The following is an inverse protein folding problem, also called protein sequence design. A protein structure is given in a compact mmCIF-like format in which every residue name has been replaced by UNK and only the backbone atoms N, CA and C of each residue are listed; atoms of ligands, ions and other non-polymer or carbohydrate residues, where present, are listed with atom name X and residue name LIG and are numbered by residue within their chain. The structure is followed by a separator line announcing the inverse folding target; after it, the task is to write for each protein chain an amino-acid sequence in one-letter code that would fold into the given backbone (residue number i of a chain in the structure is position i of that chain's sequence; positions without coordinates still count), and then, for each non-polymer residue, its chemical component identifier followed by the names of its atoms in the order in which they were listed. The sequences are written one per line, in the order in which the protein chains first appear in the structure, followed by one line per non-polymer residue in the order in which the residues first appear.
data_IF_371019764809
#
_entry.id   IF_371019764809
#
_cell.length_a   1.000
_cell.length_b   1.000
_cell.length_c   1.000
_cell.angle_alpha   90.00
_cell.angle_beta   90.00
_cell.angle_gamma   90.00
#
_symmetry.space_group_name_H-M   'P 1'
#
loop_
_entity.id
_entity.type
_entity.pdbx_description
1 polymer ?
#
# COMPACT_ATOMS: atom_id res chain seq x y z
N UNK A 1 -27.61 4.94 19.42
CA UNK A 1 -26.61 4.65 20.77
C UNK A 1 -26.69 3.38 20.78
N UNK A 2 -27.61 2.61 21.13
CA UNK A 2 -27.52 1.25 21.42
C UNK A 2 -27.22 0.09 20.95
N UNK A 3 -26.75 0.68 19.37
CA UNK A 3 -26.33 -0.21 18.23
C UNK A 3 -24.55 0.03 18.23
N UNK A 4 -24.28 1.20 18.63
CA UNK A 4 -22.82 1.35 18.90
C UNK A 4 -22.61 0.94 20.34
N UNK A 5 -22.99 0.61 21.31
CA UNK A 5 -22.93 -0.28 22.36
C UNK A 5 -22.77 -1.75 22.78
N UNK A 6 -23.81 -2.18 21.84
CA UNK A 6 -23.79 -3.73 21.11
C UNK A 6 -22.53 -3.98 19.99
N UNK A 7 -21.96 -2.94 19.12
CA UNK A 7 -21.20 -3.11 18.44
C UNK A 7 -19.74 -3.30 18.91
N UNK A 8 -20.02 -2.46 20.47
CA UNK A 8 -18.43 -2.14 20.71
C UNK A 8 -18.24 -3.48 21.93
N UNK A 9 -19.68 -4.01 22.29
CA UNK A 9 -19.66 -5.47 23.30
C UNK A 9 -18.75 -6.48 22.52
N UNK A 10 -19.18 -6.38 21.02
CA UNK A 10 -19.00 -7.81 19.82
C UNK A 10 -17.64 -7.95 19.75
N UNK A 11 -16.73 -6.41 19.70
CA UNK A 11 -15.71 -6.21 18.92
C UNK A 11 -14.65 -6.08 20.10
N UNK A 12 -14.75 -6.29 21.59
CA UNK A 12 -14.05 -6.48 22.81
C UNK A 12 -13.46 -5.06 23.20
N UNK A 13 -14.52 -4.32 22.80
CA UNK A 13 -14.31 -2.93 23.26
C UNK A 13 -14.83 -2.01 22.22
N UNK A 14 -14.59 -0.17 22.48
CA UNK A 14 -15.27 0.74 21.88
C UNK A 14 -14.21 0.75 20.78
N UNK A 15 -12.65 0.87 21.57
CA UNK A 15 -11.62 1.11 20.42
C UNK A 15 -11.46 -0.06 19.04
N UNK A 16 -11.62 -1.08 19.48
CA UNK A 16 -11.66 -1.86 18.56
C UNK A 16 -13.14 -2.14 17.53
N UNK A 17 -14.60 -1.71 18.47
CA UNK A 17 -15.77 -1.25 17.23
C UNK A 17 -15.26 0.12 16.54
N UNK A 18 -14.82 0.82 16.97
CA UNK A 18 -14.38 2.35 16.45
C UNK A 18 -13.46 2.05 14.83
N UNK A 19 -12.44 1.27 15.26
CA UNK A 19 -12.01 1.08 14.29
C UNK A 19 -12.37 0.27 13.49
N UNK A 20 -12.55 -0.89 13.35
CA UNK A 20 -14.02 -2.18 12.74
C UNK A 20 -14.62 -0.90 11.69
N UNK A 21 -15.82 -0.60 12.61
CA UNK A 21 -16.44 0.69 11.72
C UNK A 21 -16.27 1.17 10.80
N UNK A 22 -14.75 2.66 11.17
CA UNK A 22 -14.23 3.32 10.06
C UNK A 22 -14.10 2.76 9.29
N UNK A 23 -13.24 1.30 9.11
CA UNK A 23 -12.52 0.71 8.18
C UNK A 23 -13.87 -0.23 7.03
N UNK A 24 -14.96 -0.09 7.70
CA UNK A 24 -15.79 -0.82 6.76
C UNK A 24 -16.53 0.13 6.64
N UNK A 25 -16.78 1.48 6.33
CA UNK A 25 -17.50 2.58 6.09
C UNK A 25 -16.46 3.15 5.20
N UNK A 26 -14.93 3.43 5.78
CA UNK A 26 -14.36 3.12 3.86
C UNK A 26 -13.96 2.40 2.93
N UNK A 27 -14.13 1.46 3.42
CA UNK A 27 -14.10 0.18 2.23
C UNK A 27 -15.15 0.06 1.38
N UNK A 28 -16.78 0.48 2.05
CA UNK A 28 -18.04 0.72 0.82
C UNK A 28 -17.30 1.88 0.62
N UNK A 29 -16.91 3.35 0.78
CA UNK A 29 -16.61 4.22 0.14
C UNK A 29 -15.38 4.32 -1.23
N UNK A 30 -14.90 2.95 -0.79
CA UNK A 30 -13.39 2.51 -1.85
C UNK A 30 -13.99 2.35 -2.97
N UNK A 31 -14.90 1.04 -3.07
CA UNK A 31 -16.11 0.06 -3.35
C UNK A 31 -16.04 1.34 -4.63
N UNK A 32 -16.85 2.28 -4.34
CA UNK A 32 -17.86 3.47 -4.74
C UNK A 32 -16.94 4.24 -5.96
N UNK A 33 -15.49 4.38 -5.30
CA UNK A 33 -14.73 5.45 -5.91
C UNK A 33 -13.87 4.51 -6.96
N UNK A 34 -14.00 3.18 -6.74
CA UNK A 34 -13.06 2.29 -7.53
C UNK A 34 -14.42 2.24 -9.06
N UNK A 35 -15.21 1.97 -8.71
CA UNK A 35 -16.47 2.12 -9.38
C UNK A 35 -16.34 3.17 -10.26
N UNK A 36 -16.58 4.45 -9.95
CA UNK A 36 -16.50 5.59 -10.82
C UNK A 36 -15.33 5.97 -11.69
N UNK A 37 -14.10 5.81 -11.12
CA UNK A 37 -13.23 5.61 -12.16
C UNK A 37 -13.13 5.29 -13.04
N UNK A 38 -13.69 3.58 -13.19
CA UNK A 38 -13.73 2.75 -14.28
C UNK A 38 -14.92 3.87 -15.06
N UNK A 39 -14.97 4.70 -14.60
CA UNK A 39 -15.97 5.45 -15.87
C UNK A 39 -15.32 6.77 -16.82
N UNK A 40 -14.14 6.75 -15.86
CA UNK A 40 -13.33 8.14 -16.14
C UNK A 40 -13.10 8.26 -18.11
N UNK A 41 -13.40 8.91 -18.71
CA UNK A 41 -13.09 9.58 -20.24
C UNK A 41 -11.65 9.89 -20.41
N UNK A 42 -10.68 9.70 -19.54
CA UNK A 42 -9.33 9.98 -19.62
C UNK A 42 -8.58 10.25 -18.07
N UNK A 43 -7.10 10.29 -18.50
CA UNK A 43 -5.63 10.63 -17.27
C UNK A 43 -6.14 11.91 -16.81
N UNK A 44 -6.52 13.11 -17.08
CA UNK A 44 -6.72 14.04 -16.11
C UNK A 44 -8.02 13.78 -15.23
N UNK A 45 -8.99 13.66 -16.03
CA UNK A 45 -10.31 13.40 -15.00
C UNK A 45 -9.74 12.26 -13.65
N UNK A 46 -9.14 10.84 -14.16
CA UNK A 46 -8.34 10.54 -12.85
C UNK A 46 -7.82 11.03 -11.82
N UNK A 47 -6.72 11.96 -12.38
CA UNK A 47 -5.51 12.54 -11.46
C UNK A 47 -6.29 13.79 -10.56
N UNK A 48 -7.78 14.49 -11.36
CA UNK A 48 -8.36 15.29 -10.96
C UNK A 48 -9.50 14.16 -9.36
N UNK A 49 -9.78 13.26 -9.62
CA UNK A 49 -10.52 12.66 -8.89
C UNK A 49 -9.95 11.92 -7.56
N UNK A 50 -8.27 11.45 -7.79
CA UNK A 50 -7.08 11.36 -6.92
C UNK A 50 -6.18 12.63 -6.27
N UNK A 51 -6.58 13.76 -6.67
CA UNK A 51 -6.23 14.78 -5.95
C UNK A 51 -7.69 15.05 -5.17
N UNK A 52 -8.34 15.21 -5.36
CA UNK A 52 -9.61 14.89 -4.16
C UNK A 52 -9.66 14.01 -2.64
N UNK A 53 -9.07 13.45 -2.64
CA UNK A 53 -9.16 12.15 -1.61
C UNK A 53 -7.94 13.16 -0.53
N UNK A 54 -6.44 13.45 -0.42
CA UNK A 54 -5.93 13.96 0.29
C UNK A 54 -6.51 15.47 0.62
N UNK A 55 -7.12 16.02 -0.24
CA UNK A 55 -7.89 17.27 -0.02
C UNK A 55 -8.96 17.11 0.74
N UNK A 56 -9.66 16.49 0.66
CA UNK A 56 -11.03 15.94 1.84
C UNK A 56 -10.26 16.08 3.05
N UNK A 57 -9.14 14.68 3.08
CA UNK A 57 -8.58 14.47 4.38
C UNK A 57 -7.95 15.74 5.02
N UNK A 58 -7.88 16.86 4.55
CA UNK A 58 -7.15 18.32 4.73
C UNK A 58 -5.65 17.82 5.34
N UNK A 59 -5.06 17.00 3.84
CA UNK A 59 -3.99 16.57 3.96
C UNK A 59 -3.29 17.09 3.11
N UNK A 60 -3.08 17.72 2.30
CA UNK A 60 -2.81 18.29 0.48
C UNK A 60 -1.69 19.52 1.04
N UNK A 61 -2.08 20.60 1.81
CA UNK A 61 -1.03 21.60 2.01
C UNK A 61 -0.16 21.20 3.54
N UNK A 62 -0.23 19.97 3.78
CA UNK A 62 1.25 19.72 4.93
C UNK A 62 1.72 18.23 4.46
N UNK A 63 3.26 18.69 3.98
CA UNK A 63 4.29 17.38 3.39
C UNK A 63 3.90 16.36 4.51
N UNK A 64 4.01 16.49 5.54
CA UNK A 64 4.41 15.50 6.58
C UNK A 64 2.96 14.87 7.17
N UNK A 65 1.56 15.25 6.58
CA UNK A 65 0.47 14.54 6.72
C UNK A 65 0.24 13.84 5.56
N UNK A 66 0.32 14.34 4.50
CA UNK A 66 0.33 14.00 3.18
C UNK A 66 1.73 12.47 3.22
N UNK A 67 2.63 12.53 3.55
CA UNK A 67 3.33 11.70 3.65
C UNK A 67 2.61 10.26 4.65
N UNK A 68 2.28 10.87 5.80
CA UNK A 68 1.93 9.75 7.08
C UNK A 68 0.09 8.94 5.73
N UNK A 69 -0.27 10.13 5.63
CA UNK A 69 -1.69 9.24 4.79
C UNK A 69 -1.34 8.52 3.63
N UNK A 70 -0.37 9.05 2.83
CA UNK A 70 0.15 7.72 1.60
C UNK A 70 0.62 6.87 2.71
N UNK A 71 1.34 6.51 3.44
CA UNK A 71 2.28 5.66 4.29
C UNK A 71 1.16 4.58 4.85
N UNK A 72 0.18 5.45 5.43
CA UNK A 72 -1.48 4.65 6.04
C UNK A 72 -1.97 3.90 4.61
N UNK A 73 -1.92 4.44 3.24
CA UNK A 73 -2.67 3.85 1.95
C UNK A 73 -1.88 2.82 1.52
N UNK A 74 -0.32 2.82 1.72
CA UNK A 74 0.70 2.09 1.24
C UNK A 74 0.61 0.53 2.58
N UNK A 75 0.07 0.78 3.68
CA UNK A 75 0.27 -0.72 4.80
C UNK A 75 -0.97 -1.23 4.21
N UNK A 76 -2.21 -0.39 4.14
CA UNK A 76 -3.12 -1.27 3.38
C UNK A 76 -3.22 -2.12 2.14
N UNK A 77 -2.17 -1.85 1.50
CA UNK A 77 -2.20 -2.62 0.42
C UNK A 77 -0.94 -3.61 0.25
N UNK A 78 0.05 -3.63 1.27
CA UNK A 78 0.89 -4.39 1.35
C UNK A 78 0.62 -5.78 2.33
N UNK A 79 -0.48 -5.39 3.46
CA UNK A 79 -1.14 -6.56 4.14
C UNK A 79 -1.40 -7.49 3.36
N UNK A 80 -2.79 -7.18 2.64
CA UNK A 80 -3.41 -8.09 2.08
C UNK A 80 -2.41 -8.64 0.92
N UNK A 81 -1.34 -8.07 -0.15
CA UNK A 81 -0.46 -8.97 -0.52
C UNK A 81 0.40 -9.58 -0.07
N UNK A 82 1.23 -9.22 1.26
CA UNK A 82 2.04 -10.37 2.20
C UNK A 82 1.07 -11.61 2.44
N UNK A 83 -0.53 -11.24 2.82
CA UNK A 83 -0.92 -12.74 2.90
C UNK A 83 -1.23 -14.04 1.40
N UNK A 84 -1.72 -12.64 0.03
CA UNK A 84 -0.99 -13.17 -0.89
C UNK A 84 0.24 -14.15 -1.10
N UNK A 85 0.80 -13.46 -0.71
CA UNK A 85 2.52 -13.84 -0.76
C UNK A 85 2.84 -15.26 -0.18
N UNK A 86 1.74 -15.47 0.73
CA UNK A 86 2.36 -16.80 1.89
C UNK A 86 1.45 -18.04 1.40
N UNK A 87 0.88 -18.27 -0.31
CA UNK A 87 0.23 -18.94 -0.80
C UNK A 87 1.12 -19.92 -0.79
N UNK A 88 0.40 -21.42 -1.23
CA UNK A 88 1.54 -22.30 -1.45
C UNK A 88 1.72 -22.64 -2.93
N UNK A 89 0.82 -21.88 -3.57
CA UNK A 89 1.25 -21.61 -5.49
C UNK A 89 0.88 -20.37 -5.64
N UNK A 90 1.78 -19.71 -5.18
CA UNK A 90 2.22 -18.03 -5.22
C UNK A 90 3.04 -17.88 -6.13
N UNK A 91 2.96 -17.51 -7.61
CA UNK A 91 3.51 -17.07 -8.40
C UNK A 91 4.88 -15.85 -7.86
N UNK A 92 6.31 -15.13 -9.19
CA UNK A 92 6.80 -14.03 -8.49
C UNK A 92 5.82 -12.80 -8.43
N UNK A 93 5.00 -13.06 -9.26
CA UNK A 93 4.12 -11.41 -9.25
C UNK A 93 3.86 -11.12 -7.94
N UNK A 94 2.78 -11.95 -7.28
CA UNK A 94 2.18 -11.47 -5.86
C UNK A 94 3.24 -11.17 -4.85
N UNK A 95 4.40 -11.69 -4.90
CA UNK A 95 5.90 -11.77 -3.89
C UNK A 95 6.11 -10.24 -4.38
N UNK A 96 6.50 -9.90 -5.79
CA UNK A 96 7.19 -8.80 -6.07
C UNK A 96 6.56 -7.16 -5.90
N UNK A 97 4.78 -7.66 -5.98
CA UNK A 97 4.45 -7.27 -5.22
C UNK A 97 4.16 -6.36 -3.88
N UNK A 98 4.00 -7.63 -3.07
CA UNK A 98 4.14 -7.63 -1.79
C UNK A 98 5.43 -6.50 -1.47
N UNK A 99 6.64 -7.07 -1.89
CA UNK A 99 7.67 -6.34 -1.39
C UNK A 99 7.83 -5.10 -1.77
N UNK A 100 7.43 -4.76 -3.56
CA UNK A 100 7.43 -3.40 -3.62
C UNK A 100 6.74 -2.14 -3.02
N UNK A 101 4.85 -2.99 -2.05
CA UNK A 101 4.24 -1.85 -0.97
C UNK A 101 5.11 -1.85 0.31
N UNK A 102 5.68 -2.73 0.79
CA UNK A 102 6.26 -3.01 1.76
C UNK A 102 7.59 -1.32 1.60
N UNK A 103 8.57 -1.75 0.77
CA UNK A 103 9.23 -1.08 0.60
C UNK A 103 9.07 0.55 0.10
N UNK A 104 8.09 0.90 -0.32
CA UNK A 104 7.06 2.13 -0.88
C UNK A 104 6.95 2.50 0.78
N UNK A 105 6.05 1.83 1.74
CA UNK A 105 5.97 2.27 2.95
C UNK A 105 7.15 2.50 4.09
N UNK A 106 8.05 1.77 3.84
CA UNK A 106 9.52 2.01 4.36
C UNK A 106 9.70 3.66 4.15
N UNK A 107 9.62 3.94 2.33
CA UNK A 107 10.46 4.76 2.10
C UNK A 107 9.72 6.39 2.46
N UNK A 108 7.98 6.03 2.63
CA UNK A 108 7.36 7.02 3.42
C UNK A 108 7.58 7.18 4.49
N UNK A 109 8.06 6.49 5.22
CA UNK A 109 8.14 6.64 7.20
C UNK A 109 9.64 6.96 6.70
N UNK A 110 10.75 7.16 6.07
CA UNK A 110 11.82 7.75 6.26
C UNK A 110 11.73 9.06 5.84
N UNK A 111 10.31 9.62 4.75
CA UNK A 111 10.01 11.11 4.48
C UNK A 111 9.54 11.76 5.17
N UNK A 112 8.37 11.02 6.51
CA UNK A 112 7.82 11.47 7.48
C UNK A 112 8.42 11.77 8.56
N UNK A 113 9.73 11.17 8.81
CA UNK A 113 10.32 11.71 9.71
C UNK A 113 11.06 13.24 9.94
N UNK A 114 10.71 13.62 8.67
CA UNK A 114 11.73 14.79 8.55
C UNK A 114 12.96 15.07 8.55
N UNK A 115 13.59 16.01 7.60
CA UNK A 115 14.73 16.00 6.88
C UNK A 115 15.93 16.49 8.09
N UNK A 116 15.36 16.22 9.16
CA UNK A 116 17.04 16.86 10.04
C UNK A 116 16.86 16.02 11.39
N UNK A 117 17.67 14.57 11.03
CA UNK A 117 17.35 13.89 11.75
C UNK A 117 18.42 14.34 13.20
N UNK A 118 18.25 14.03 14.22
CA UNK A 118 19.40 13.88 15.09
C UNK A 118 20.11 12.66 15.24
N UNK A 119 21.40 12.51 15.86
CA UNK A 119 22.05 11.42 15.21
C UNK A 119 21.64 9.73 15.58
N UNK A 120 20.78 9.82 16.50
CA UNK A 120 19.71 8.60 16.97
C UNK A 120 18.90 8.73 15.85
N UNK A 121 18.38 9.08 15.04
CA UNK A 121 17.49 9.51 14.36
C UNK A 121 18.42 9.08 12.37
N UNK A 122 19.11 9.71 12.56
CA UNK A 122 19.83 9.37 11.23
C UNK A 122 20.07 7.39 11.39
N UNK A 123 20.89 6.82 12.41
CA UNK A 123 20.98 5.37 12.49
C UNK A 123 19.59 5.02 12.06
N UNK A 124 18.34 4.97 12.79
CA UNK A 124 17.11 4.54 12.49
C UNK A 124 16.84 4.89 10.87
N UNK A 125 16.71 6.33 10.23
CA UNK A 125 16.72 6.35 8.70
C UNK A 125 17.43 5.29 7.95
N UNK A 126 18.75 5.19 8.66
CA UNK A 126 19.90 4.37 7.49
C UNK A 126 19.31 2.93 7.65
N UNK A 127 18.83 1.90 8.93
CA UNK A 127 18.44 1.14 9.03
C UNK A 127 16.67 0.92 8.09
N UNK A 128 15.60 1.87 8.40
CA UNK A 128 14.81 1.66 7.47
C UNK A 128 15.10 1.68 5.87
N UNK A 129 15.95 2.57 5.40
CA UNK A 129 16.82 2.57 4.25
C UNK A 129 17.03 1.45 3.35
N UNK A 130 18.09 0.52 4.68
CA UNK A 130 18.37 -0.46 3.80
C UNK A 130 17.08 -1.47 3.86
N UNK A 131 16.85 -1.61 4.84
CA UNK A 131 15.35 -2.65 4.61
C UNK A 131 14.35 -1.98 3.02
N UNK A 132 13.90 -0.81 3.45
CA UNK A 132 13.34 -0.80 1.44
C UNK A 132 14.24 -1.04 0.56
N UNK A 133 15.28 -0.93 0.65
CA UNK A 133 16.24 -1.36 -0.71
C UNK A 133 16.18 -2.57 -0.55
N UNK A 134 16.57 -3.29 0.08
CA UNK A 134 16.18 -5.12 0.65
C UNK A 134 14.95 -5.62 -0.18
N UNK A 135 14.20 -4.84 0.26
CA UNK A 135 12.64 -5.34 -0.24
C UNK A 135 12.74 -4.69 -1.85
N UNK A 136 13.14 -3.62 -2.46
CA UNK A 136 12.95 -3.03 -3.50
C UNK A 136 14.21 -4.27 -4.38
N UNK A 137 14.44 -4.49 -3.91
CA UNK A 137 16.15 -5.83 -4.48
C UNK A 137 14.99 -7.11 -4.86
N UNK A 138 14.04 -7.48 -3.54
CA UNK A 138 13.42 -8.82 -3.95
C UNK A 138 12.48 -8.73 -5.02
N UNK A 139 11.64 -7.56 -4.87
CA UNK A 139 10.88 -7.28 -6.06
C UNK A 139 11.26 -7.77 -7.40
N UNK A 140 12.32 -6.67 -7.57
CA UNK A 140 12.98 -6.88 -8.72
C UNK A 140 13.67 -8.34 -9.36
N UNK A 141 13.98 -8.83 -8.10
CA UNK A 141 14.19 -10.42 -8.29
C UNK A 141 13.21 -11.13 -8.97
N UNK A 142 12.74 -10.79 -8.17
CA UNK A 142 11.10 -11.60 -8.60
C UNK A 142 10.86 -11.41 -9.90
N UNK A 143 10.32 -9.98 -10.02
CA UNK A 143 10.08 -9.82 -11.71
C UNK A 143 11.07 -10.68 -12.17
N UNK A 144 12.18 -10.08 -12.33
CA UNK A 144 13.56 -11.09 -13.42
C UNK A 144 13.34 -12.45 -13.27
N UNK A 145 12.71 -13.20 -12.50
CA UNK A 145 12.43 -15.05 -12.68
C UNK A 145 11.50 -14.88 -13.22
N UNK A 146 9.94 -14.38 -13.44
CA UNK A 146 9.08 -14.15 -14.55
C UNK A 146 9.38 -13.75 -15.65
N UNK A 147 10.40 -12.77 -16.02
CA UNK A 147 10.89 -12.84 -17.15
C UNK A 147 11.46 -13.73 -17.92
N UNK A 148 12.45 -14.22 -16.85
CA UNK A 148 13.68 -15.38 -17.62
C UNK A 148 12.25 -16.92 -18.11
N UNK A 149 11.21 -16.94 -16.61
CA UNK A 149 10.22 -18.14 -17.01
C UNK A 149 9.57 -17.99 -18.91
N UNK A 150 9.56 -16.70 -18.77
CA UNK A 150 8.98 -16.27 -19.84
C UNK A 150 9.46 -16.24 -21.48
N UNK A 151 10.52 -15.70 -21.26
CA UNK A 151 11.42 -15.40 -22.47
C UNK A 151 12.03 -17.19 -22.76
N UNK A 152 12.14 -18.41 -21.57
CA UNK A 152 12.00 -19.45 -22.15
C UNK A 152 11.31 -20.11 -22.70
N UNK A 153 9.94 -19.80 -22.43
CA UNK A 153 8.58 -20.25 -23.36
C UNK A 153 8.66 -19.82 -24.43
N UNK A 154 8.69 -18.96 -24.74
CA UNK A 154 8.93 -17.74 -25.78
C UNK A 154 10.06 -18.69 -27.17
N UNK A 155 11.00 -18.92 -26.12
CA UNK A 155 12.21 -19.82 -27.00
C UNK A 155 11.44 -21.22 -27.61
N UNK A 156 10.90 -22.11 -26.56
CA UNK A 156 10.66 -23.28 -26.72
C UNK A 156 9.06 -22.97 -27.95
N UNK A 157 8.22 -22.52 -27.63
CA UNK A 157 7.14 -22.05 -28.44
C UNK A 157 7.63 -21.15 -29.74
N UNK A 158 8.19 -20.54 -30.02
CA UNK A 158 8.92 -19.61 -31.30
C UNK A 158 9.72 -20.32 -32.47
N UNK A 159 10.03 -21.21 -32.50
CA UNK A 159 10.23 -21.75 -33.65
C UNK A 159 9.24 -23.07 -33.90
N UNK A 160 8.68 -22.15 -35.02
CA UNK A 160 7.95 -22.13 -36.57
C UNK A 160 8.00 -21.86 -37.62
#
# INVERSE_FOLDING_TARGET
MAEHEAGSARSGGMVSYRMHLANALLGAVQVEAMLAEIGAAGLEELEAAHAQQPATAGVDGDPERLTAFLRWQASRVAGPLRLLAQGPSTGPIPLAAAHTAEGLQRLLGVIGAGQVPSVGAVAAHVAELERARACLVDAIGNVDILLQMLNRLSAMFGED
#
